data_IF_949824667792
#
_entry.id   IF_949824667792
#
_cell.length_a   1.000
_cell.length_b   1.000
_cell.length_c   1.000
_cell.angle_alpha   90.00
_cell.angle_beta   90.00
_cell.angle_gamma   90.00
#
_symmetry.space_group_name_H-M   'P 1'
#
loop_
_entity.id
_entity.type
_entity.pdbx_description
1 polymer ?
#
# COMPACT_ATOMS: atom_id res chain seq x y z
N UNK A 1 8.56 2.88 18.97
CA UNK A 1 8.66 1.46 17.53
C UNK A 1 8.54 2.58 16.39
N UNK A 2 9.61 2.54 15.32
CA UNK A 2 9.45 3.35 14.62
C UNK A 2 8.18 2.79 13.39
N UNK A 3 7.47 2.18 13.28
CA UNK A 3 6.27 1.64 12.07
C UNK A 3 5.10 1.38 12.86
N UNK A 4 5.02 1.64 14.32
CA UNK A 4 4.14 1.31 15.62
C UNK A 4 3.89 2.57 16.18
N UNK A 5 4.37 3.41 15.64
CA UNK A 5 3.89 4.96 15.88
C UNK A 5 2.82 5.36 15.88
N UNK A 6 1.63 6.20 16.41
CA UNK A 6 0.21 6.47 16.24
C UNK A 6 0.08 7.07 15.25
N UNK A 7 0.99 7.74 14.80
CA UNK A 7 1.37 8.47 13.24
C UNK A 7 1.03 7.64 12.41
N UNK A 8 2.01 6.31 12.49
CA UNK A 8 1.76 5.21 11.65
C UNK A 8 0.73 4.75 11.11
N UNK A 9 0.26 4.65 12.15
CA UNK A 9 -1.22 3.63 12.34
C UNK A 9 -2.63 4.53 12.37
N UNK A 10 -2.48 5.64 12.59
CA UNK A 10 -3.71 6.58 11.06
C UNK A 10 -3.60 6.61 10.12
N UNK A 11 -2.21 6.48 9.71
CA UNK A 11 -1.99 6.33 7.97
C UNK A 11 -2.48 4.99 7.70
N UNK A 12 -2.01 4.45 8.55
CA UNK A 12 -2.62 2.63 7.50
C UNK A 12 -3.76 2.73 7.68
N UNK A 13 -4.43 2.99 8.43
CA UNK A 13 -6.01 3.24 8.75
C UNK A 13 -6.21 3.99 7.35
N UNK A 14 -6.39 5.12 7.14
CA UNK A 14 -6.47 6.35 6.13
C UNK A 14 -6.60 5.21 4.52
N UNK A 15 -4.96 4.32 4.66
CA UNK A 15 -4.71 3.72 3.21
C UNK A 15 -5.73 2.58 3.33
N UNK A 16 -6.06 1.40 4.37
CA UNK A 16 -6.77 0.39 4.47
C UNK A 16 -8.41 1.21 3.60
N UNK A 17 -8.53 1.99 4.75
CA UNK A 17 -10.01 2.39 4.11
C UNK A 17 -10.19 2.80 2.23
N UNK A 18 -8.78 3.32 2.29
CA UNK A 18 -9.07 4.11 0.80
C UNK A 18 -8.89 2.32 -0.53
N UNK A 19 -8.21 1.46 0.36
CA UNK A 19 -8.55 0.54 -0.59
C UNK A 19 -9.78 -0.11 -0.68
N UNK A 20 -10.17 -0.15 0.56
CA UNK A 20 -11.61 -1.01 0.55
C UNK A 20 -12.64 0.07 -0.12
N UNK A 21 -12.75 1.08 -0.47
CA UNK A 21 -13.45 2.01 -1.04
C UNK A 21 -13.46 1.37 -2.43
N UNK A 22 -12.30 1.42 -2.47
CA UNK A 22 -12.54 0.83 -4.09
C UNK A 22 -12.19 -0.62 -4.80
N UNK A 23 -12.90 -1.51 -3.27
CA UNK A 23 -12.81 -2.69 -4.10
C UNK A 23 -11.48 -3.76 -3.85
N UNK A 24 -10.37 -2.68 -3.30
CA UNK A 24 -9.56 -3.35 -4.05
C UNK A 24 -8.91 -3.98 -2.21
N UNK A 25 -7.45 -5.36 -2.12
CA UNK A 25 -7.02 -6.00 -1.08
C UNK A 25 -6.00 -4.65 -0.66
N UNK A 26 -5.88 -4.74 0.52
CA UNK A 26 -4.94 -3.13 1.07
C UNK A 26 -3.29 -3.50 0.89
N UNK A 27 -3.08 -4.78 0.92
CA UNK A 27 -1.73 -5.02 0.70
C UNK A 27 -1.49 -5.26 -0.55
N UNK A 28 -2.13 -6.04 -1.78
CA UNK A 28 -2.50 -5.64 -3.04
C UNK A 28 -2.02 -4.19 -3.86
N UNK A 29 -3.07 -2.85 -2.38
CA UNK A 29 -3.15 -2.00 -3.66
C UNK A 29 -1.60 -1.12 -3.07
N UNK A 30 -1.04 -1.61 -1.52
CA UNK A 30 0.58 -0.91 -1.56
C UNK A 30 1.53 -1.60 -2.05
N UNK A 31 1.82 -2.96 -2.31
CA UNK A 31 2.07 -3.40 -3.20
C UNK A 31 2.56 -2.90 -4.77
N UNK A 32 1.31 -3.03 -5.31
CA UNK A 32 1.03 -2.26 -6.43
C UNK A 32 1.38 -1.06 -6.62
N UNK A 33 1.26 0.18 -5.66
CA UNK A 33 1.92 1.20 -5.77
C UNK A 33 3.47 1.28 -5.76
N UNK A 34 3.92 0.51 -5.13
CA UNK A 34 5.33 0.19 -4.94
C UNK A 34 5.96 -0.17 -6.21
N UNK A 35 5.47 -1.40 -6.99
CA UNK A 35 6.21 -2.03 -8.43
C UNK A 35 6.03 -1.06 -9.53
N UNK A 36 4.75 0.17 -8.98
CA UNK A 36 4.38 0.95 -10.33
C UNK A 36 5.70 2.29 -10.60
N UNK A 37 6.21 1.96 -9.39
CA UNK A 37 7.33 3.35 -9.61
C UNK A 37 8.33 3.58 -10.19
N UNK A 38 8.92 4.34 -11.31
CA UNK A 38 9.86 3.92 -12.26
C UNK A 38 11.42 3.67 -11.78
N UNK A 39 11.64 4.17 -10.62
CA UNK A 39 13.21 3.51 -10.14
C UNK A 39 12.83 2.03 -9.59
N UNK A 40 12.06 1.33 -9.29
CA UNK A 40 11.78 0.33 -8.26
C UNK A 40 11.92 -0.69 -9.43
N UNK A 41 12.94 -2.11 -9.48
CA UNK A 41 13.71 -2.47 -10.00
C UNK A 41 12.57 -3.88 -9.53
N UNK A 42 12.39 -4.03 -8.34
CA UNK A 42 12.13 -5.27 -7.81
C UNK A 42 11.74 -5.12 -6.68
N UNK A 43 10.47 -5.71 -5.84
CA UNK A 43 9.30 -5.71 -5.12
C UNK A 43 9.91 -6.53 -3.98
N UNK A 44 10.30 -6.52 -2.78
CA UNK A 44 10.56 -7.67 -1.64
C UNK A 44 9.64 -7.82 -0.82
N UNK A 45 8.86 -9.06 -1.03
CA UNK A 45 7.46 -9.11 -0.41
C UNK A 45 8.09 -10.61 0.86
N UNK A 46 7.03 -10.16 1.66
CA UNK A 46 7.45 -10.99 3.00
C UNK A 46 5.84 -11.69 2.75
N UNK A 47 6.09 -13.08 3.52
CA UNK A 47 4.61 -13.88 3.62
C UNK A 47 5.26 -14.70 4.80
N UNK A 48 4.23 -14.97 5.72
CA UNK A 48 4.16 -16.24 6.61
C UNK A 48 3.09 -17.89 6.44
N UNK A 49 2.29 -17.64 5.56
CA UNK A 49 1.25 -18.43 4.77
C UNK A 49 1.42 -18.31 3.82
N UNK A 50 1.30 -19.63 2.70
CA UNK A 50 0.70 -19.37 1.92
C UNK A 50 0.03 -18.78 0.95
N UNK A 51 -1.76 -18.33 1.71
CA UNK A 51 -2.00 -17.11 1.38
C UNK A 51 -1.90 -16.20 0.95
N UNK A 52 -0.99 -15.59 2.09
CA UNK A 52 -0.56 -14.35 2.08
C UNK A 52 0.30 -14.25 1.03
N UNK A 53 1.41 -15.64 0.30
CA UNK A 53 2.36 -15.21 -0.58
C UNK A 53 1.39 -14.80 -1.44
N UNK A 54 0.23 -15.60 -2.00
CA UNK A 54 -0.83 -15.85 -3.04
C UNK A 54 -1.10 -14.39 -2.99
N UNK A 55 -1.65 -13.45 -2.18
CA UNK A 55 -2.70 -12.22 -2.25
C UNK A 55 -1.42 -11.60 -2.80
N UNK A 56 -0.21 -11.76 -2.05
CA UNK A 56 0.76 -10.59 -2.98
C UNK A 56 1.53 -11.27 -3.80
N UNK A 57 1.09 -11.91 -4.76
CA UNK A 57 2.01 -12.36 -5.65
C UNK A 57 0.76 -11.93 -7.01
N UNK A 58 -0.39 -11.88 -6.51
CA UNK A 58 -1.84 -11.66 -7.28
C UNK A 58 -1.40 -9.94 -7.40
N UNK A 59 -0.79 -8.99 -6.70
CA UNK A 59 -0.50 -7.94 -6.68
C UNK A 59 0.13 -6.81 -8.25
N UNK A 60 0.65 -8.16 -8.83
CA UNK A 60 1.30 -7.93 -10.26
C UNK A 60 0.15 -7.60 -11.28
N UNK A 61 -1.04 -7.59 -11.25
CA UNK A 61 -1.99 -7.84 -12.29
C UNK A 61 -2.94 -6.83 -11.49
N UNK A 62 -2.14 -5.89 -10.62
CA UNK A 62 -3.64 -4.95 -9.80
C UNK A 62 -2.77 -3.50 -11.02
N UNK A 63 -3.70 -2.78 -11.66
CA UNK A 63 -3.52 -1.44 -11.97
C UNK A 63 -4.13 -0.43 -11.07
N UNK A 64 -3.55 0.57 -10.39
CA UNK A 64 -4.34 1.43 -9.76
C UNK A 64 -4.60 2.70 -10.54
N UNK A 65 -6.04 2.82 -10.00
CA UNK A 65 -6.88 3.87 -11.38
C UNK A 65 -6.22 5.25 -10.87
N UNK A 66 -6.12 5.97 -11.25
CA UNK A 66 -6.12 7.87 -11.17
C UNK A 66 -6.68 8.41 -9.98
N UNK A 67 -7.95 8.04 -9.84
CA UNK A 67 -8.28 8.04 -8.45
C UNK A 67 -7.65 7.59 -6.92
N UNK A 68 -7.28 6.41 -6.96
CA UNK A 68 -6.99 5.67 -6.10
C UNK A 68 -5.44 6.31 -6.02
N UNK A 69 -4.95 6.78 -7.34
CA UNK A 69 -3.31 7.15 -6.81
C UNK A 69 -3.38 8.74 -6.17
N UNK A 70 -4.59 9.41 -6.29
CA UNK A 70 -5.40 10.30 -6.28
C UNK A 70 -4.88 10.84 -4.79
N UNK A 71 -6.05 9.52 -4.53
CA UNK A 71 -6.07 9.42 -3.00
C UNK A 71 -5.11 9.25 -1.89
N UNK A 72 -4.02 8.28 -2.63
CA UNK A 72 -2.90 7.92 -2.24
C UNK A 72 -1.90 9.13 -1.69
N UNK A 73 -1.74 9.86 -2.75
CA UNK A 73 -0.97 11.34 -2.68
C UNK A 73 -1.34 12.45 -1.79
N UNK A 74 -3.15 12.49 -1.73
CA UNK A 74 -4.07 13.29 -0.42
C UNK A 74 -3.60 12.37 0.54
N UNK A 75 -3.64 11.64 0.97
CA UNK A 75 -3.09 11.42 2.46
C UNK A 75 -1.60 11.07 2.91
N UNK A 76 -0.54 11.04 1.54
CA UNK A 76 0.66 10.94 1.73
C UNK A 76 1.14 12.76 2.21
N UNK A 77 0.41 13.67 1.44
CA UNK A 77 -0.02 15.11 1.91
C UNK A 77 -0.21 15.51 2.91
N UNK A 78 -1.33 14.79 3.69
CA UNK A 78 -1.46 15.26 4.84
C UNK A 78 -0.44 14.71 5.89
N UNK A 79 0.16 13.66 6.13
CA UNK A 79 0.98 13.09 6.62
C UNK A 79 2.61 12.34 5.92
N UNK A 80 2.83 13.36 5.87
CA UNK A 80 4.50 12.71 5.20
C UNK A 80 5.10 12.04 5.96
N UNK A 81 6.05 10.74 5.49
CA UNK A 81 6.86 10.21 6.21
C UNK A 81 6.33 10.02 7.54
N UNK A 82 5.29 9.22 7.80
CA UNK A 82 5.12 8.82 9.43
C UNK A 82 5.68 7.78 10.06
N UNK A 83 6.52 6.93 9.49
CA UNK A 83 7.51 5.87 9.55
C UNK A 83 8.70 6.00 9.28
N UNK A 84 9.69 6.43 9.61
CA UNK A 84 10.96 6.68 9.26
C UNK A 84 11.77 5.79 8.57
#
# INVERSE_FOLDING_TARGET
KRYNNPQAVTATAQYVALAREHGLDPSQMALAYVTSRPFVTSNIIGATKLDQLKINLESIDVTLSDEVIAGIEAIHTSQPNPAP
#
